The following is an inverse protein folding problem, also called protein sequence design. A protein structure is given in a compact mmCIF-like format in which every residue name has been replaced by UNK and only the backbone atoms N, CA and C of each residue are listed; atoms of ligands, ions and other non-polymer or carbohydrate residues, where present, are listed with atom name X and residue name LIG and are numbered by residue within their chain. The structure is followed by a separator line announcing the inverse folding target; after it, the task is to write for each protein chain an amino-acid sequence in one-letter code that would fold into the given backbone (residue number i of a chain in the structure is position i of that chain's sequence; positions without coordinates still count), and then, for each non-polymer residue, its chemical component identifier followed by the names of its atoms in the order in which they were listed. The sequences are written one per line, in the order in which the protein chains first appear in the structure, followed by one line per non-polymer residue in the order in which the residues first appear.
data_IF_079893765718
#
_entry.id   IF_079893765718
#
_cell.length_a   1.000
_cell.length_b   1.000
_cell.length_c   1.000
_cell.angle_alpha   90.00
_cell.angle_beta   90.00
_cell.angle_gamma   90.00
#
_symmetry.space_group_name_H-M   'P 1'
#
loop_
_entity.id
_entity.type
_entity.pdbx_description
1 polymer ?
#
# COMPACT_ATOMS: atom_id res chain seq x y z
N UNK A 1 -28.31 12.65 -77.56
CA UNK A 1 -28.02 11.50 -76.44
C UNK A 1 -28.78 11.34 -75.53
N UNK A 2 -29.62 10.01 -75.53
CA UNK A 2 -30.67 9.39 -74.95
C UNK A 2 -30.43 9.61 -73.72
N UNK A 3 -31.27 10.16 -72.60
CA UNK A 3 -31.19 9.59 -70.98
C UNK A 3 -31.02 8.23 -70.72
N UNK A 4 -30.90 7.44 -71.43
CA UNK A 4 -30.72 5.91 -71.14
C UNK A 4 -28.83 5.93 -70.93
N UNK A 5 -28.46 6.48 -71.83
CA UNK A 5 -27.15 6.20 -71.70
C UNK A 5 -26.20 7.28 -71.18
N UNK A 6 -27.24 8.36 -70.44
CA UNK A 6 -26.16 8.72 -69.10
C UNK A 6 -26.41 8.11 -68.25
N UNK A 7 -27.72 7.66 -67.68
CA UNK A 7 -27.89 6.08 -66.84
C UNK A 7 -26.88 5.64 -66.65
N UNK A 8 -26.95 4.80 -67.66
CA UNK A 8 -25.91 3.57 -67.97
C UNK A 8 -24.63 3.82 -67.37
N UNK A 9 -24.26 5.25 -68.04
CA UNK A 9 -22.71 5.72 -67.50
C UNK A 9 -22.36 6.03 -65.86
N UNK A 10 -23.36 6.54 -65.32
CA UNK A 10 -23.41 6.38 -64.08
C UNK A 10 -23.60 5.55 -63.20
N UNK A 11 -24.52 4.54 -63.59
CA UNK A 11 -24.64 3.70 -62.70
C UNK A 11 -23.03 2.70 -63.24
N UNK A 12 -22.47 2.38 -63.93
CA UNK A 12 -21.30 2.00 -64.08
C UNK A 12 -20.10 2.52 -62.72
N UNK A 13 -20.07 4.00 -63.10
CA UNK A 13 -19.23 4.63 -62.17
C UNK A 13 -19.26 4.26 -61.05
N UNK A 14 -20.84 4.25 -60.59
CA UNK A 14 -21.25 3.86 -58.88
C UNK A 14 -20.71 2.83 -58.45
N UNK A 15 -20.91 1.70 -59.53
CA UNK A 15 -20.42 0.42 -59.96
C UNK A 15 -18.73 0.39 -59.30
N UNK A 16 -17.92 1.02 -60.06
CA UNK A 16 -16.72 0.72 -59.93
C UNK A 16 -16.23 1.18 -58.79
N UNK A 17 -17.29 2.74 -58.01
CA UNK A 17 -16.97 3.21 -56.77
C UNK A 17 -17.04 2.91 -55.61
N UNK A 18 -18.21 1.67 -55.73
CA UNK A 18 -18.29 0.76 -55.08
C UNK A 18 -17.58 -0.36 -54.73
N UNK A 19 -16.80 -0.34 -55.90
CA UNK A 19 -15.33 -2.01 -55.93
C UNK A 19 -14.32 -1.24 -55.25
N UNK A 20 -13.84 0.19 -55.50
CA UNK A 20 -12.86 0.57 -54.75
C UNK A 20 -13.28 0.77 -53.44
N UNK A 21 -14.23 1.52 -53.07
CA UNK A 21 -14.25 1.70 -51.29
C UNK A 21 -14.38 0.41 -50.63
N UNK A 22 -15.26 -0.84 -51.11
CA UNK A 22 -14.82 -1.90 -51.06
C UNK A 22 -13.38 -2.49 -50.65
N UNK A 23 -12.59 -2.58 -51.89
CA UNK A 23 -11.60 -3.19 -51.60
C UNK A 23 -10.62 -1.69 -50.59
N UNK A 24 -10.57 -0.64 -50.55
CA UNK A 24 -10.33 0.44 -49.14
C UNK A 24 -10.71 -0.40 -48.03
N UNK A 25 -11.98 -0.59 -47.93
CA UNK A 25 -12.04 -1.33 -46.37
C UNK A 25 -11.77 -2.18 -45.77
N UNK A 26 -11.06 -3.37 -47.10
CA UNK A 26 -10.76 -4.79 -46.72
C UNK A 26 -9.25 -4.44 -46.42
N UNK A 27 -8.69 -3.65 -47.29
CA UNK A 27 -6.98 -2.75 -47.00
C UNK A 27 -7.13 -2.78 -45.37
N UNK A 28 -7.43 -1.02 -45.53
CA UNK A 28 -7.66 -0.87 -43.74
C UNK A 28 -8.14 -1.48 -42.76
N UNK A 29 -8.80 -2.83 -42.97
CA UNK A 29 -9.05 -3.77 -41.94
C UNK A 29 -8.03 -5.08 -41.26
N UNK A 30 -7.23 -5.29 -42.64
CA UNK A 30 -6.21 -5.96 -42.62
C UNK A 30 -4.67 -4.56 -41.57
N UNK A 31 -4.49 -4.00 -42.65
CA UNK A 31 -3.95 -3.42 -41.51
C UNK A 31 -3.93 -2.87 -40.09
N UNK A 32 -5.15 -3.03 -39.39
CA UNK A 32 -6.11 -2.80 -38.27
C UNK A 32 -5.79 -4.31 -37.08
N UNK A 33 -5.56 -5.26 -38.23
CA UNK A 33 -5.54 -6.88 -37.79
C UNK A 33 -3.96 -6.60 -37.39
N UNK A 34 -3.11 -6.45 -38.22
CA UNK A 34 -1.19 -6.77 -38.02
C UNK A 34 -1.01 -5.57 -36.86
N UNK A 35 -1.48 -4.23 -36.72
CA UNK A 35 -1.39 -3.00 -35.94
C UNK A 35 -1.61 -3.94 -34.49
N UNK A 36 -3.04 -4.77 -34.48
CA UNK A 36 -3.44 -5.16 -33.23
C UNK A 36 -2.65 -6.94 -32.95
N UNK A 37 -1.69 -7.43 -33.77
CA UNK A 37 -1.27 -8.12 -33.48
C UNK A 37 0.18 -7.92 -32.82
N UNK A 38 0.67 -6.88 -33.91
CA UNK A 38 2.09 -5.98 -33.51
C UNK A 38 1.67 -5.85 -31.85
N UNK A 39 1.27 -5.27 -31.35
CA UNK A 39 0.58 -4.35 -30.30
C UNK A 39 0.47 -5.65 -28.90
N UNK A 40 -0.08 -6.65 -29.34
CA UNK A 40 -0.21 -7.67 -28.50
C UNK A 40 0.63 -8.28 -28.09
N UNK A 41 1.80 -8.57 -29.46
CA UNK A 41 3.46 -9.10 -29.33
C UNK A 41 4.45 -8.12 -28.76
N UNK A 42 4.09 -6.85 -28.74
CA UNK A 42 4.81 -5.74 -27.95
C UNK A 42 4.26 -6.20 -26.17
N UNK A 43 3.09 -6.39 -25.67
CA UNK A 43 2.65 -6.16 -24.60
C UNK A 43 3.26 -7.35 -23.84
N UNK A 44 3.36 -8.47 -24.82
CA UNK A 44 3.93 -10.25 -24.11
C UNK A 44 5.11 -10.12 -24.10
N UNK A 45 5.96 -8.91 -25.05
CA UNK A 45 7.50 -8.66 -24.95
C UNK A 45 7.95 -8.17 -23.40
N UNK A 46 6.94 -7.20 -23.16
CA UNK A 46 7.33 -6.45 -21.95
C UNK A 46 6.96 -7.17 -20.87
N UNK A 47 6.25 -7.68 -21.14
CA UNK A 47 5.23 -8.59 -19.63
C UNK A 47 6.51 -9.89 -19.80
N UNK A 48 7.34 -10.44 -20.37
CA UNK A 48 8.58 -11.38 -20.19
C UNK A 48 9.63 -10.43 -20.37
N UNK A 49 9.95 -9.39 -20.22
CA UNK A 49 11.10 -8.17 -19.63
C UNK A 49 10.95 -8.12 -18.42
N UNK A 50 9.91 -8.11 -17.83
CA UNK A 50 9.49 -7.47 -16.46
C UNK A 50 9.88 -8.75 -15.39
N UNK A 51 9.09 -9.82 -16.10
CA UNK A 51 10.02 -11.06 -15.12
C UNK A 51 11.06 -11.56 -14.69
N UNK A 52 11.58 -10.64 -15.71
CA UNK A 52 13.14 -11.24 -15.79
C UNK A 52 14.35 -10.74 -14.67
N UNK A 53 13.44 -9.14 -13.65
CA UNK A 53 14.67 -8.56 -12.77
C UNK A 53 13.97 -8.73 -10.70
N UNK A 54 12.84 -9.28 -11.05
CA UNK A 54 12.33 -8.76 -9.74
C UNK A 54 11.96 -10.07 -8.74
N UNK A 55 11.67 -11.26 -9.39
CA UNK A 55 11.57 -12.65 -8.77
C UNK A 55 12.64 -13.00 -7.66
N UNK A 56 13.89 -12.33 -7.24
CA UNK A 56 14.54 -12.81 -6.49
C UNK A 56 14.12 -11.82 -4.98
N UNK A 57 13.34 -10.72 -5.21
CA UNK A 57 13.16 -10.08 -4.46
C UNK A 57 11.72 -9.88 -3.88
N UNK A 58 10.70 -10.80 -4.71
CA UNK A 58 9.05 -10.98 -4.65
C UNK A 58 9.02 -12.68 -3.55
N UNK A 59 9.33 -13.13 -3.92
CA UNK A 59 10.24 -14.31 -2.72
C UNK A 59 10.28 -14.39 -1.77
N UNK A 60 11.14 -13.53 -1.70
CA UNK A 60 11.83 -13.09 0.04
C UNK A 60 10.63 -12.35 0.92
N UNK A 61 10.37 -11.51 0.49
CA UNK A 61 9.35 -10.82 0.89
C UNK A 61 7.26 -11.35 1.04
N UNK A 62 7.46 -12.19 0.23
CA UNK A 62 6.14 -13.19 0.42
C UNK A 62 6.35 -13.58 1.40
N UNK A 63 7.51 -14.14 2.42
CA UNK A 63 7.41 -14.82 3.56
C UNK A 63 7.97 -14.31 5.11
N UNK A 64 8.24 -12.36 4.83
CA UNK A 64 8.39 -12.00 6.01
C UNK A 64 7.12 -12.02 7.29
N UNK A 65 7.30 -13.08 7.94
CA UNK A 65 6.72 -12.64 9.58
C UNK A 65 6.11 -11.65 9.63
N UNK A 66 5.41 -10.92 10.19
CA UNK A 66 4.43 -9.56 11.01
C UNK A 66 6.04 -9.45 12.05
N UNK A 67 6.70 -10.25 12.75
CA UNK A 67 7.64 -10.31 13.82
C UNK A 67 8.73 -9.95 13.76
N UNK A 68 8.92 -9.68 11.60
CA UNK A 68 10.03 -9.11 11.43
C UNK A 68 10.26 -7.70 11.17
N UNK A 69 8.84 -7.21 10.85
CA UNK A 69 8.64 -5.63 10.63
C UNK A 69 8.56 -5.31 11.76
N UNK A 70 9.14 -5.51 13.03
CA UNK A 70 9.05 -4.58 14.44
C UNK A 70 10.32 -4.04 14.36
N UNK A 71 11.18 -4.18 13.46
CA UNK A 71 12.36 -3.51 13.87
C UNK A 71 12.34 -2.38 13.14
N UNK A 72 11.78 -2.25 12.15
CA UNK A 72 11.61 -1.45 10.63
C UNK A 72 10.87 0.11 10.47
N UNK A 73 11.89 1.21 10.09
CA UNK A 73 11.52 2.28 10.21
C UNK A 73 9.99 3.05 9.92
N UNK A 74 9.51 4.02 9.90
CA UNK A 74 8.47 4.62 9.12
C UNK A 74 8.17 4.05 7.47
N UNK A 75 7.13 4.04 7.19
CA UNK A 75 6.82 3.27 5.56
C UNK A 75 7.33 2.01 4.88
N UNK A 76 7.72 1.28 5.81
CA UNK A 76 8.33 -0.26 5.42
C UNK A 76 6.66 -0.76 5.20
N UNK A 77 5.71 -0.95 6.13
CA UNK A 77 4.10 -1.21 5.63
C UNK A 77 4.15 -1.07 4.19
N UNK A 78 4.48 0.35 3.84
CA UNK A 78 4.04 0.62 2.23
C UNK A 78 5.26 -0.49 1.20
N UNK A 79 6.62 -0.35 1.57
CA UNK A 79 7.49 -0.96 1.13
C UNK A 79 7.21 -2.75 1.18
N UNK A 80 6.24 -3.22 2.39
CA UNK A 80 6.06 -4.62 2.61
C UNK A 80 4.61 -5.02 1.27
N UNK A 81 3.89 -4.14 1.27
CA UNK A 81 3.11 -4.01 0.30
C UNK A 81 3.40 -4.19 -0.95
N UNK A 82 4.56 -3.73 -1.35
CA UNK A 82 5.06 -3.18 -2.71
C UNK A 82 3.90 -1.77 -3.10
N UNK A 83 3.81 -0.92 -2.48
CA UNK A 83 3.15 0.75 -3.09
C UNK A 83 4.36 1.26 -3.22
N UNK A 84 5.34 1.38 -2.58
CA UNK A 84 6.53 2.51 -2.83
C UNK A 84 6.14 3.41 -3.66
N UNK A 85 5.99 3.02 -4.76
CA UNK A 85 6.11 4.32 -6.01
C UNK A 85 4.39 4.50 -6.52
N UNK A 86 3.43 3.50 -5.70
CA UNK A 86 1.92 3.79 -5.16
C UNK A 86 1.52 4.78 -4.43
N UNK A 87 1.75 5.69 -4.08
CA UNK A 87 1.85 6.46 -2.40
C UNK A 87 -0.15 6.77 -2.50
N UNK A 88 -0.79 6.66 -3.71
CA UNK A 88 -2.25 6.83 -3.41
C UNK A 88 -2.71 6.02 -3.51
N UNK A 89 -2.78 4.90 -4.00
CA UNK A 89 -3.27 3.56 -3.37
C UNK A 89 -2.88 3.28 -2.28
N UNK A 90 -2.14 3.55 -1.39
CA UNK A 90 -1.62 3.09 -0.43
C UNK A 90 -2.38 4.01 0.25
N UNK A 91 -3.01 5.36 0.29
CA UNK A 91 -3.29 6.29 1.33
C UNK A 91 -4.75 5.98 0.87
N UNK A 92 -5.26 5.02 -0.62
CA UNK A 92 -6.59 5.02 -0.38
C UNK A 92 -6.82 3.86 0.47
N UNK A 93 -6.36 3.02 0.88
CA UNK A 93 -6.22 1.75 1.15
C UNK A 93 -6.64 1.85 2.98
N UNK A 94 -5.34 2.58 3.03
CA UNK A 94 -5.35 3.12 5.21
C UNK A 94 -6.63 4.02 4.92
N UNK A 95 -7.41 4.88 3.97
CA UNK A 95 -8.66 5.50 4.10
C UNK A 95 -9.84 4.34 4.39
N UNK A 96 -9.70 3.52 3.67
CA UNK A 96 -10.70 2.60 3.35
C UNK A 96 -10.79 1.56 4.84
N UNK A 97 -9.59 0.84 5.40
CA UNK A 97 -9.59 0.79 6.47
C UNK A 97 -10.50 1.31 7.34
N UNK A 98 -9.85 2.37 7.78
CA UNK A 98 -10.02 3.63 8.73
C UNK A 98 -11.93 4.02 9.02
N UNK A 99 -12.12 4.22 7.84
CA UNK A 99 -13.72 4.31 7.88
C UNK A 99 -14.51 2.98 8.00
N UNK A 100 -13.82 1.84 7.74
CA UNK A 100 -14.37 -0.03 8.07
C UNK A 100 -14.22 0.08 9.58
N UNK A 101 -12.93 0.73 10.13
CA UNK A 101 -13.22 0.51 11.81
C UNK A 101 -13.63 1.48 12.34
N UNK A 102 -14.29 2.32 11.97
CA UNK A 102 -15.09 3.74 12.57
C UNK A 102 -16.44 3.15 12.33
N UNK A 103 -16.99 2.27 11.27
CA UNK A 103 -17.97 1.32 11.16
C UNK A 103 -18.58 0.57 12.23
N UNK A 104 -17.06 0.13 12.01
CA UNK A 104 -17.69 -1.61 13.17
C UNK A 104 -17.49 -1.06 14.93
N UNK A 105 -16.88 0.37 14.97
CA UNK A 105 -16.79 0.65 16.28
C UNK A 105 -16.08 0.07 17.35
N UNK A 106 -14.72 -0.25 16.57
CA UNK A 106 -13.72 -0.33 17.59
C UNK A 106 -13.50 0.46 18.72
N UNK A 107 -12.72 -0.47 20.08
CA UNK A 107 -12.40 -0.01 21.04
C UNK A 107 -11.07 0.95 21.03
N UNK A 108 -11.15 2.57 20.99
CA UNK A 108 -9.97 2.86 20.88
C UNK A 108 -8.96 2.65 21.82
N UNK A 109 -8.99 2.19 22.92
CA UNK A 109 -8.69 2.28 24.10
C UNK A 109 -7.97 0.75 24.68
N UNK A 110 -8.73 0.02 24.46
CA UNK A 110 -7.81 -1.61 24.01
C UNK A 110 -7.08 -1.84 22.97
N UNK A 111 -5.78 -2.63 23.35
CA UNK A 111 -5.03 -3.26 22.51
C UNK A 111 -5.62 -4.15 21.38
N UNK A 112 -5.06 -3.87 20.22
CA UNK A 112 -5.30 -5.29 18.96
C UNK A 112 -5.85 -6.73 19.48
N UNK A 113 -4.97 -7.01 20.34
CA UNK A 113 -5.22 -8.69 21.05
C UNK A 113 -6.93 -8.75 21.77
N UNK A 114 -6.59 -7.46 23.03
CA UNK A 114 -8.23 -7.69 23.43
C UNK A 114 -9.67 -7.19 23.05
N UNK A 115 -9.08 -6.86 21.42
CA UNK A 115 -10.62 -6.37 20.67
C UNK A 115 -11.64 -7.41 20.56
N UNK A 116 -12.82 -7.40 20.61
CA UNK A 116 -13.48 -8.95 19.98
C UNK A 116 -13.47 -9.19 19.16
N UNK A 117 -13.24 -10.62 18.57
CA UNK A 117 -12.47 -11.21 16.98
C UNK A 117 -13.57 -11.14 16.34
N UNK A 118 -14.77 -10.80 16.77
CA UNK A 118 -16.15 -10.89 15.72
C UNK A 118 -16.11 -9.35 14.77
N UNK A 119 -15.75 -8.68 15.85
CA UNK A 119 -15.61 -7.24 14.99
C UNK A 119 -14.29 -7.04 14.31
N UNK A 120 -13.40 -7.71 14.73
CA UNK A 120 -12.00 -7.63 13.90
C UNK A 120 -12.43 -8.14 12.49
N UNK A 121 -13.00 -9.99 12.41
CA UNK A 121 -13.30 -10.38 11.75
C UNK A 121 -13.58 -9.58 10.32
N UNK A 122 -15.24 -9.01 10.57
CA UNK A 122 -15.65 -8.15 9.75
C UNK A 122 -14.43 -7.03 9.11
N UNK A 123 -13.27 -6.53 9.09
CA UNK A 123 -12.50 -6.11 9.06
C UNK A 123 -11.60 -6.17 7.95
N UNK A 124 -11.62 -7.97 8.21
CA UNK A 124 -10.73 -8.85 7.44
C UNK A 124 -11.68 -9.09 6.07
N UNK A 125 -12.79 -8.86 5.53
CA UNK A 125 -13.82 -8.72 4.79
C UNK A 125 -13.34 -7.37 3.40
N UNK A 126 -12.43 -7.51 3.31
CA UNK A 126 -12.08 -6.13 2.74
C UNK A 126 -11.71 -6.91 1.09
N UNK A 127 -12.32 -6.28 0.09
CA UNK A 127 -12.45 -7.04 -1.72
C UNK A 127 -10.33 -6.28 -2.14
N UNK A 128 -10.53 -5.40 -1.77
CA UNK A 128 -9.26 -5.03 -2.21
C UNK A 128 -7.91 -5.10 -1.42
N UNK A 129 -8.00 -5.64 -0.04
CA UNK A 129 -7.08 -6.33 0.72
C UNK A 129 -6.75 -8.05 0.60
N UNK A 130 -7.66 -8.84 -0.32
CA UNK A 130 -7.53 -10.38 -0.96
C UNK A 130 -6.81 -10.50 -1.38
N UNK A 131 -5.88 -9.97 -2.37
CA UNK A 131 -4.49 -9.80 -2.81
C UNK A 131 -3.27 -10.41 -1.95
N UNK A 132 -3.09 -9.81 -0.76
CA UNK A 132 -2.43 -9.86 0.93
C UNK A 132 -2.71 -11.05 1.47
N UNK A 133 -2.09 -12.13 1.55
CA UNK A 133 -2.03 -13.49 1.89
C UNK A 133 -2.31 -13.76 2.99
N UNK A 134 -3.51 -14.18 4.09
CA UNK A 134 -3.78 -13.87 5.85
C UNK A 134 -3.98 -12.36 5.81
N UNK A 135 -4.41 -11.80 5.08
CA UNK A 135 -4.54 -10.31 5.32
C UNK A 135 -3.51 -9.72 5.87
N UNK A 136 -2.39 -9.80 6.25
CA UNK A 136 -1.31 -9.69 7.06
C UNK A 136 -1.38 -7.64 7.26
N UNK A 137 -1.61 -7.56 5.88
CA UNK A 137 -1.23 -6.00 5.88
C UNK A 137 -2.64 -4.98 6.69
N UNK A 138 -3.85 -5.89 6.21
CA UNK A 138 -5.05 -5.14 7.12
C UNK A 138 -4.67 -5.46 9.05
N UNK A 139 -4.35 -6.33 9.22
CA UNK A 139 -3.98 -6.86 10.58
C UNK A 139 -2.61 -5.32 11.04
N UNK A 140 -1.83 -4.97 10.38
CA UNK A 140 -0.80 -4.02 10.72
C UNK A 140 -1.33 -2.85 10.41
N UNK A 141 -2.29 -2.53 9.84
CA UNK A 141 -2.63 -1.22 9.21
C UNK A 141 -3.61 -0.98 10.54
N UNK A 142 -4.22 -2.10 11.07
CA UNK A 142 -4.53 -1.96 12.65
C UNK A 142 -4.49 -1.49 13.89
N UNK A 143 -3.19 -2.46 13.76
CA UNK A 143 -2.21 -2.50 14.96
C UNK A 143 -1.81 -0.86 14.88
N UNK A 144 -1.33 -0.24 13.99
CA UNK A 144 -0.82 0.78 13.97
C UNK A 144 -1.37 1.48 14.11
N UNK A 145 -3.15 2.06 13.59
CA UNK A 145 -3.86 2.33 13.95
C UNK A 145 -3.99 3.07 15.40
N UNK A 146 -4.27 1.72 15.84
CA UNK A 146 -4.36 1.55 17.28
C UNK A 146 -3.48 1.97 18.83
N UNK A 147 -2.19 1.34 17.90
CA UNK A 147 -1.36 2.16 18.86
C UNK A 147 -0.87 3.94 18.38
N UNK A 148 -1.50 4.20 17.25
CA UNK A 148 -1.00 5.80 17.33
C UNK A 148 -2.26 6.67 17.71
N UNK A 149 -3.30 5.83 18.23
CA UNK A 149 -4.77 6.69 18.77
C UNK A 149 -4.46 6.29 20.44
N UNK A 150 -3.91 5.11 20.64
CA UNK A 150 -3.54 4.86 22.16
C UNK A 150 -2.69 5.52 22.93
N UNK A 151 -1.72 6.47 21.85
CA UNK A 151 -0.83 7.26 22.42
C UNK A 151 -1.83 8.55 23.60
N UNK A 152 -1.64 8.58 25.00
CA UNK A 152 -1.40 9.63 25.89
C UNK A 152 -1.48 10.75 24.84
N UNK A 153 -2.24 12.03 24.70
CA UNK A 153 -2.14 13.11 24.20
C UNK A 153 -0.98 13.51 25.12
N UNK A 154 0.53 13.67 25.43
CA UNK A 154 1.17 14.55 26.14
C UNK A 154 0.40 15.81 26.16
N UNK A 155 -0.44 16.14 27.48
CA UNK A 155 -0.89 17.28 27.30
C UNK A 155 0.69 18.32 27.03
N UNK A 156 1.24 19.03 26.58
CA UNK A 156 1.97 20.52 25.75
C UNK A 156 1.79 20.88 27.24
N UNK A 157 2.56 20.34 28.13
CA UNK A 157 2.67 21.20 29.49
C UNK A 157 2.95 21.97 29.27
N UNK A 158 1.22 22.90 30.10
CA UNK A 158 1.01 24.21 29.54
C UNK A 158 2.01 24.62 30.40
N UNK A 159 2.72 25.83 30.25
CA UNK A 159 3.53 26.90 30.30
C UNK A 159 2.51 28.02 31.07
N UNK A 160 2.09 27.46 32.09
CA UNK A 160 1.98 28.52 33.30
C UNK A 160 2.76 28.47 34.00
N UNK A 161 3.61 28.91 33.37
CA UNK A 161 4.78 29.99 34.86
C UNK A 161 3.69 30.23 35.55
N UNK A 162 4.22 29.49 37.04
CA UNK A 162 3.38 29.95 38.12
C UNK A 162 3.93 31.13 38.69
N UNK A 163 2.87 32.44 37.94
CA UNK A 163 2.51 33.73 38.27
C UNK A 163 3.10 33.94 39.91
N UNK A 164 4.26 34.51 40.24
CA UNK A 164 4.99 33.94 41.55
C UNK A 164 4.34 36.23 41.73
N UNK A 165 3.92 36.29 42.87
CA UNK A 165 3.21 37.66 43.56
C UNK A 165 3.34 37.97 44.51
N UNK A 166 5.06 38.74 44.49
CA UNK A 166 5.49 39.59 45.57
C UNK A 166 7.01 38.94 46.77
N UNK A 167 8.11 38.94 46.35
CA UNK A 167 9.34 39.44 46.97
C UNK A 167 10.26 39.69 46.70
N UNK A 168 11.14 41.12 46.75
CA UNK A 168 12.54 41.35 46.60
C UNK A 168 13.28 40.05 46.63
N UNK A 169 14.58 40.55 45.81
CA UNK A 169 15.29 41.68 45.53
C UNK A 169 16.35 41.42 44.58
N UNK A 170 16.67 42.15 43.74
CA UNK A 170 17.74 42.57 42.73
C UNK A 170 18.65 41.90 43.05
N UNK A 171 18.84 41.27 41.71
CA UNK A 171 20.58 41.35 40.91
C UNK A 171 20.33 41.45 39.32
N UNK A 172 21.32 42.48 39.05
CA UNK A 172 20.99 43.12 37.81
C UNK A 172 21.80 42.48 37.24
N UNK A 173 21.77 41.80 35.55
CA UNK A 173 22.49 42.18 34.44
C UNK A 173 21.30 42.18 33.29
N UNK A 174 21.45 43.72 32.91
CA UNK A 174 22.62 43.70 31.54
C UNK A 174 21.74 43.25 30.26
N UNK A 175 21.59 42.89 29.51
CA UNK A 175 21.64 44.67 28.26
C UNK A 175 21.10 44.09 26.60
N UNK A 176 20.55 44.92 26.51
CA UNK A 176 19.94 45.55 25.01
C UNK A 176 21.20 44.28 23.76
N UNK A 177 20.33 44.06 22.70
CA UNK A 177 20.74 44.13 21.61
C UNK A 177 19.25 43.60 20.43
N UNK A 178 18.13 43.78 20.39
CA UNK A 178 18.12 43.63 18.85
C UNK A 178 19.11 43.75 17.90
N UNK A 179 19.02 42.64 16.64
CA UNK A 179 19.60 43.29 15.52
C UNK A 179 19.75 41.98 14.80
N UNK A 180 19.38 41.86 13.82
CA UNK A 180 19.41 42.15 11.98
C UNK A 180 20.09 40.90 11.49
N UNK A 181 19.16 40.94 10.46
CA UNK A 181 19.69 39.18 9.75
C UNK A 181 21.81 39.43 9.09
N UNK A 182 21.41 38.01 8.93
CA UNK A 182 22.44 37.15 8.35
C UNK A 182 22.21 36.34 7.49
N UNK A 183 22.02 36.19 6.41
CA UNK A 183 22.11 34.97 5.14
C UNK A 183 23.38 35.02 5.68
N UNK A 184 23.63 33.45 5.91
CA UNK A 184 25.21 32.93 5.79
C UNK A 184 24.89 31.61 5.47
N UNK A 185 25.48 31.28 4.16
CA UNK A 185 26.25 30.25 3.11
C UNK A 185 26.51 28.97 3.93
N UNK A 186 25.64 28.13 2.92
CA UNK A 186 26.32 26.94 2.99
C UNK A 186 27.40 26.64 3.73
N UNK A 187 27.40 25.60 5.23
CA UNK A 187 28.69 24.91 5.16
C UNK A 187 28.50 23.65 4.59
N UNK A 188 29.70 23.28 3.73
CA UNK A 188 30.21 22.09 3.04
C UNK A 188 30.95 21.72 4.40
N UNK A 189 30.47 20.91 5.55
CA UNK A 189 31.64 19.98 5.68
C UNK A 189 30.84 18.53 6.77
N UNK A 190 31.16 17.72 6.05
CA UNK A 190 32.20 16.41 6.60
C UNK A 190 31.93 15.42 6.97
N UNK A 191 31.99 14.25 5.81
CA UNK A 191 32.05 12.78 6.34
C UNK A 191 32.99 12.77 7.26
N UNK A 192 32.86 11.96 7.74
CA UNK A 192 33.99 11.22 9.30
C UNK A 192 33.41 12.33 10.51
N UNK A 193 32.40 11.28 11.03
CA UNK A 193 32.47 11.11 12.20
C UNK A 193 31.64 9.66 12.73
N UNK A 194 32.87 8.41 12.76
CA UNK A 194 32.17 7.75 13.45
C UNK A 194 32.83 7.42 14.75
N UNK A 195 31.19 6.99 15.49
CA UNK A 195 31.55 6.96 17.04
C UNK A 195 30.61 5.62 17.71
N UNK A 196 30.78 4.70 18.02
CA UNK A 196 29.86 3.31 18.63
C UNK A 196 29.50 4.21 19.64
N UNK A 197 28.22 3.27 19.31
CA UNK A 197 27.63 2.96 20.51
C UNK A 197 27.44 1.68 20.92
N UNK A 198 28.12 1.18 21.64
CA UNK A 198 28.31 0.24 22.48
C UNK A 198 26.85 0.14 22.97
N UNK A 199 25.75 -0.24 22.53
CA UNK A 199 24.07 -1.04 23.26
C UNK A 199 24.33 -2.01 23.51
N UNK A 200 25.25 -2.01 25.26
CA UNK A 200 25.04 -3.11 26.05
C UNK A 200 23.90 -2.71 26.74
N UNK A 201 22.39 -3.37 26.41
CA UNK A 201 21.28 -3.48 26.49
C UNK A 201 20.45 -4.29 26.73
N UNK A 202 20.98 -5.16 27.59
CA UNK A 202 20.86 -6.48 28.24
C UNK A 202 19.40 -7.01 28.83
N UNK A 203 19.19 -7.71 28.78
CA UNK A 203 17.59 -8.79 29.30
C UNK A 203 16.36 -8.63 28.84
N UNK A 204 15.94 -9.01 27.99
CA UNK A 204 14.52 -9.85 28.03
C UNK A 204 14.82 -11.03 28.14
N UNK A 205 14.00 -11.92 29.54
CA UNK A 205 13.88 -13.15 29.68
C UNK A 205 13.36 -13.73 28.35
N UNK A 206 14.30 -15.60 28.38
CA UNK A 206 13.71 -16.75 27.78
C UNK A 206 12.90 -17.10 28.57
N UNK A 207 11.53 -16.80 27.97
CA UNK A 207 10.33 -17.88 27.78
C UNK A 207 11.04 -19.10 27.02
N UNK A 208 11.49 -20.20 27.79
CA UNK A 208 11.33 -21.36 26.84
C UNK A 208 10.40 -21.73 27.11
N UNK A 209 9.17 -21.68 25.94
CA UNK A 209 7.33 -22.55 25.59
C UNK A 209 7.86 -24.27 25.80
N UNK A 210 7.63 -24.91 25.87
CA UNK A 210 7.83 -26.09 26.55
C UNK A 210 6.85 -26.51 25.62
N UNK A 211 7.37 -27.28 24.38
CA UNK A 211 6.43 -27.59 23.60
C UNK A 211 5.99 -29.14 23.91
N UNK A 212 4.59 -29.04 24.95
CA UNK A 212 3.86 -30.14 25.05
C UNK A 212 3.23 -30.69 23.46
N UNK A 213 3.85 -31.54 23.49
CA UNK A 213 3.44 -32.99 22.17
C UNK A 213 1.62 -32.81 22.60
N UNK A 214 0.70 -32.45 21.98
CA UNK A 214 -0.09 -33.07 21.87
C UNK A 214 -0.80 -33.72 20.54
N UNK A 215 -0.33 -34.81 21.10
CA UNK A 215 -0.95 -35.95 19.36
C UNK A 215 -2.13 -35.60 18.92
N UNK A 216 -1.78 -36.04 17.49
CA UNK A 216 -3.36 -35.55 16.51
C UNK A 216 -4.09 -37.46 16.80
N UNK A 217 -5.07 -37.07 18.00
CA UNK A 217 -6.07 -37.73 17.58
C UNK A 217 -6.66 -37.99 16.54
N UNK A 218 -7.02 -39.10 16.17
CA UNK A 218 -7.61 -39.88 15.24
C UNK A 218 -8.82 -39.48 14.95
N UNK A 219 -9.88 -39.18 13.49
CA UNK A 219 -11.08 -39.50 13.41
C UNK A 219 -12.18 -38.46 13.17
N UNK A 220 -12.53 -38.45 12.05
CA UNK A 220 -13.22 -37.60 11.21
C UNK A 220 -13.27 -38.51 10.21
N UNK A 221 -14.36 -39.13 9.85
CA UNK A 221 -15.52 -39.96 9.67
C UNK A 221 -15.96 -38.97 8.40
N UNK A 222 -15.56 -39.68 7.01
CA UNK A 222 -16.21 -39.20 5.61
C UNK A 222 -17.35 -39.58 5.63
N UNK A 223 -18.47 -38.80 5.84
CA UNK A 223 -19.91 -38.70 5.37
C UNK A 223 -20.04 -38.70 3.84
N UNK A 224 -19.79 -39.60 3.12
CA UNK A 224 -20.41 -39.69 1.47
C UNK A 224 -21.61 -39.19 1.54
N UNK A 225 -22.18 -38.15 1.24
CA UNK A 225 -23.24 -38.15 0.62
C UNK A 225 -23.29 -38.25 -0.84
N UNK A 226 -24.12 -39.16 -0.93
CA UNK A 226 -24.71 -39.97 -2.32
C UNK A 226 -26.04 -38.99 -2.68
N UNK A 227 -25.51 -38.01 -3.81
CA UNK A 227 -27.02 -37.32 -4.59
C UNK A 227 -27.76 -38.24 -5.09
N UNK A 228 -28.64 -38.40 -5.29
CA UNK A 228 -29.70 -39.30 -6.56
C UNK A 228 -30.05 -37.97 -7.27
N UNK A 229 -29.76 -38.69 -8.98
CA UNK A 229 -30.07 -38.50 -9.63
C UNK A 229 -31.22 -38.45 -10.12
N UNK A 230 -32.27 -37.93 -9.79
CA UNK A 230 -33.85 -37.46 -11.15
C UNK A 230 -33.68 -36.77 -12.42
#
# INVERSE_FOLDING_TARGET
MSCTVMLESCNNELKDENSHLKAQLLEVRQQADEAKKQAEEAQKAVLEKAKGKDHHLDSKIAWMRPSQLKALRRNQLQKAMHLEDNKDLYLSILQTIWDLMTQVNLDIKKDYCLQPHEKIGKLFCVPHLAKFENDWATAEILKQFLHNKCKPKKRARESSSPGDPRGSDQTKCHHINDLDGSDSEMEELTEDDAMGSDFDGNTYDRFVVQASSLEPTAGYEARSNTIPCF
#
